data_IF_086597222575
#
_entry.id   IF_086597222575
#
_cell.length_a   1.000
_cell.length_b   1.000
_cell.length_c   1.000
_cell.angle_alpha   90.00
_cell.angle_beta   90.00
_cell.angle_gamma   90.00
#
_symmetry.space_group_name_H-M   'P 1'
#
loop_
_entity.id
_entity.type
_entity.pdbx_description
1 polymer ?
#
# COMPACT_ATOMS: atom_id res chain seq x y z
N UNK A 1 48.33 23.97 -29.33
CA UNK A 1 47.16 23.26 -29.79
C UNK A 1 46.08 23.80 -29.20
N UNK A 2 45.34 24.20 -30.47
CA UNK A 2 44.65 25.53 -29.92
C UNK A 2 43.13 25.86 -29.83
N UNK A 3 42.74 26.15 -28.35
CA UNK A 3 41.02 26.12 -28.25
C UNK A 3 40.29 26.83 -29.29
N UNK A 4 40.78 27.54 -29.79
CA UNK A 4 40.45 28.45 -30.71
C UNK A 4 40.12 27.79 -32.23
N UNK A 5 40.61 26.51 -32.45
CA UNK A 5 40.45 25.53 -33.97
C UNK A 5 39.35 24.99 -33.57
N UNK A 6 38.79 24.14 -32.31
CA UNK A 6 38.12 23.30 -31.57
C UNK A 6 36.20 24.33 -31.96
N UNK A 7 36.80 25.54 -31.45
CA UNK A 7 35.37 26.89 -31.73
C UNK A 7 35.26 26.82 -33.34
N UNK A 8 36.37 27.23 -34.31
CA UNK A 8 36.41 27.46 -35.84
C UNK A 8 35.51 26.18 -36.13
N UNK A 9 35.66 24.87 -36.09
CA UNK A 9 35.57 24.01 -36.14
C UNK A 9 33.97 23.05 -35.98
N UNK A 10 33.17 23.46 -34.74
CA UNK A 10 32.12 24.03 -34.14
C UNK A 10 31.20 24.82 -35.22
N UNK A 11 31.87 26.20 -35.28
CA UNK A 11 31.48 26.74 -36.49
C UNK A 11 30.59 26.73 -37.61
N UNK A 12 32.03 25.99 -38.42
CA UNK A 12 31.51 25.06 -39.36
C UNK A 12 31.15 24.10 -39.58
N UNK A 13 30.73 23.30 -38.60
CA UNK A 13 29.82 22.59 -38.47
C UNK A 13 28.73 22.55 -38.24
N UNK A 14 27.91 23.63 -37.68
CA UNK A 14 26.84 24.11 -37.89
C UNK A 14 26.29 25.02 -39.03
N UNK A 15 27.18 25.44 -39.55
CA UNK A 15 27.03 26.04 -41.23
C UNK A 15 26.81 25.03 -41.86
N UNK A 16 27.16 24.06 -41.72
CA UNK A 16 26.88 22.60 -42.77
C UNK A 16 25.51 22.46 -42.23
N UNK A 17 24.88 22.18 -41.19
CA UNK A 17 23.77 21.40 -40.73
C UNK A 17 22.48 22.80 -41.19
N UNK A 18 23.10 23.57 -41.03
CA UNK A 18 21.98 24.77 -41.75
C UNK A 18 22.10 25.29 -43.14
N UNK A 19 22.64 24.51 -43.68
CA UNK A 19 22.82 24.40 -45.47
C UNK A 19 22.19 23.36 -45.39
N UNK A 20 21.65 21.99 -45.25
CA UNK A 20 20.90 20.85 -44.94
C UNK A 20 19.85 21.05 -44.28
N UNK A 21 19.21 21.64 -43.93
CA UNK A 21 18.13 22.16 -42.83
C UNK A 21 17.25 20.71 -42.71
N UNK A 22 16.76 20.64 -44.14
CA UNK A 22 15.88 19.23 -44.32
C UNK A 22 16.23 17.84 -43.77
N UNK A 23 17.36 17.41 -44.40
CA UNK A 23 17.90 16.08 -43.67
C UNK A 23 18.31 16.36 -41.92
N UNK A 24 18.85 17.48 -41.78
CA UNK A 24 19.01 17.21 -40.24
C UNK A 24 18.59 17.68 -39.56
N UNK A 25 17.22 18.46 -39.83
CA UNK A 25 15.64 18.07 -38.79
C UNK A 25 15.20 17.05 -39.05
N UNK A 26 15.47 16.05 -39.71
CA UNK A 26 14.87 14.89 -39.98
C UNK A 26 15.01 13.60 -38.73
N UNK A 27 16.81 13.73 -39.00
CA UNK A 27 17.58 13.07 -38.55
C UNK A 27 17.48 13.65 -37.06
N UNK A 28 17.35 14.74 -36.42
CA UNK A 28 17.57 15.26 -35.34
C UNK A 28 15.79 14.78 -34.03
N UNK A 29 14.82 14.50 -35.24
CA UNK A 29 13.54 14.36 -35.25
C UNK A 29 13.45 13.11 -34.77
N UNK A 30 13.97 12.33 -35.64
CA UNK A 30 14.13 10.79 -35.29
C UNK A 30 15.00 10.37 -34.18
N UNK A 31 16.07 10.85 -33.51
CA UNK A 31 16.57 10.72 -32.50
C UNK A 31 16.10 11.39 -31.43
N UNK A 32 15.18 12.25 -31.33
CA UNK A 32 14.18 12.90 -30.46
C UNK A 32 13.49 11.94 -29.89
N UNK A 33 12.28 11.65 -31.09
CA UNK A 33 11.40 10.51 -30.56
C UNK A 33 11.76 9.07 -30.67
N UNK A 34 12.67 8.72 -30.50
CA UNK A 34 13.39 7.07 -30.30
C UNK A 34 13.81 7.23 -28.84
N UNK A 35 14.45 8.15 -28.21
CA UNK A 35 14.79 8.22 -27.22
C UNK A 35 13.82 8.68 -25.88
N UNK A 36 12.85 9.16 -26.92
CA UNK A 36 11.69 9.95 -25.97
C UNK A 36 10.80 8.95 -25.79
N UNK A 37 10.48 8.14 -26.73
CA UNK A 37 9.70 6.52 -27.20
C UNK A 37 10.37 6.21 -25.75
N UNK A 38 11.17 5.35 -25.64
CA UNK A 38 12.50 4.19 -24.60
C UNK A 38 12.21 5.34 -23.26
N UNK A 39 12.29 6.18 -22.86
CA UNK A 39 12.44 6.57 -21.99
C UNK A 39 10.71 6.79 -21.13
N UNK A 40 9.84 7.48 -21.97
CA UNK A 40 8.11 6.82 -21.78
C UNK A 40 8.30 6.22 -21.47
N UNK A 41 8.26 4.65 -21.97
CA UNK A 41 8.08 3.62 -21.55
C UNK A 41 8.91 2.74 -20.24
N UNK A 42 10.03 3.19 -20.23
CA UNK A 42 10.74 2.84 -18.77
C UNK A 42 10.38 3.17 -17.59
N UNK A 43 9.36 4.82 -17.73
CA UNK A 43 9.26 5.73 -16.81
C UNK A 43 7.73 5.39 -16.31
N UNK A 44 7.00 4.66 -17.30
CA UNK A 44 5.70 4.06 -17.02
C UNK A 44 5.40 2.77 -16.55
N UNK A 45 6.68 2.15 -16.67
CA UNK A 45 6.68 0.73 -16.67
C UNK A 45 7.73 0.98 -14.82
N UNK A 46 8.13 1.52 -14.75
CA UNK A 46 8.65 1.54 -13.22
C UNK A 46 7.71 2.27 -12.69
N UNK A 47 6.93 3.43 -12.87
CA UNK A 47 5.49 3.89 -11.87
C UNK A 47 4.64 2.99 -12.03
N UNK A 48 4.32 1.97 -12.61
CA UNK A 48 3.11 1.09 -12.96
C UNK A 48 3.75 -0.08 -11.37
N UNK A 49 4.60 -0.18 -11.45
CA UNK A 49 5.61 -1.19 -10.72
C UNK A 49 5.22 -0.44 -9.24
N UNK A 50 5.77 0.65 -8.98
CA UNK A 50 5.47 1.46 -7.91
C UNK A 50 3.96 1.34 -7.23
N UNK A 51 3.26 1.71 -7.93
CA UNK A 51 1.60 1.97 -7.84
C UNK A 51 1.25 0.51 -7.72
N UNK A 52 1.61 -0.73 -8.05
CA UNK A 52 0.84 -1.84 -7.68
C UNK A 52 1.56 -2.57 -6.42
N UNK A 53 3.22 -2.28 -6.12
CA UNK A 53 3.82 -2.51 -4.97
C UNK A 53 3.02 -1.58 -3.88
N UNK A 54 2.68 -0.31 -4.18
CA UNK A 54 2.29 0.28 -2.90
C UNK A 54 0.56 -0.06 -2.60
N UNK A 55 0.05 -0.71 -3.64
CA UNK A 55 -1.28 -1.28 -3.38
C UNK A 55 -1.12 -2.87 -2.54
N UNK A 56 -0.27 -3.29 -2.90
CA UNK A 56 0.09 -4.51 -2.30
C UNK A 56 0.19 -4.19 -1.14
N UNK A 57 1.26 -2.90 -0.64
CA UNK A 57 1.63 -2.81 0.72
C UNK A 57 0.28 -2.24 1.66
N UNK A 58 -0.51 -1.97 0.88
CA UNK A 58 -1.91 -1.24 1.36
C UNK A 58 -2.90 -2.28 2.24
N UNK A 59 -2.59 -3.41 1.12
CA UNK A 59 -3.77 -4.53 1.08
C UNK A 59 -3.13 -5.47 2.49
N UNK A 60 -1.88 -4.99 3.30
CA UNK A 60 -1.42 -5.60 4.32
C UNK A 60 -0.70 -6.94 4.04
N UNK A 61 -0.18 -7.38 3.54
CA UNK A 61 0.31 -8.56 3.10
C UNK A 61 1.76 -9.03 4.29
N UNK A 62 1.53 -8.04 4.55
CA UNK A 62 2.61 -8.46 6.38
C UNK A 62 1.48 -9.13 7.53
N UNK A 63 -0.03 -9.16 7.20
CA UNK A 63 -0.92 -9.13 8.30
C UNK A 63 -1.46 -10.61 7.98
N UNK A 64 -1.54 -11.37 9.45
CA UNK A 64 -2.45 -12.68 9.17
C UNK A 64 -3.60 -12.37 10.11
N UNK A 65 -4.83 -11.93 9.82
CA UNK A 65 -5.51 -12.21 10.46
C UNK A 65 -6.60 -13.54 11.01
N UNK A 66 -6.32 -14.48 12.13
CA UNK A 66 -6.85 -15.47 12.50
C UNK A 66 -8.55 -15.20 12.67
N UNK A 67 -9.02 -15.79 12.14
CA UNK A 67 -10.72 -15.55 12.95
C UNK A 67 -11.00 -16.89 12.84
N UNK A 68 -11.57 -16.99 14.29
CA UNK A 68 -12.21 -18.63 14.53
C UNK A 68 -14.16 -18.76 13.51
N UNK A 69 -14.25 -20.09 13.17
CA UNK A 69 -15.32 -20.32 12.66
C UNK A 69 -16.54 -19.94 12.87
N UNK A 70 -17.16 -18.64 12.51
CA UNK A 70 -18.38 -18.24 12.45
C UNK A 70 -19.51 -19.19 12.73
N UNK A 71 -20.40 -19.83 13.40
CA UNK A 71 -21.53 -20.41 13.03
C UNK A 71 -22.78 -20.35 12.64
N UNK A 72 -23.71 -20.34 11.84
CA UNK A 72 -24.92 -19.46 11.47
C UNK A 72 -25.66 -19.37 12.64
N UNK A 73 -25.95 -20.72 12.94
CA UNK A 73 -27.16 -21.66 13.37
C UNK A 73 -26.72 -21.96 14.87
N UNK A 74 -27.57 -21.93 16.41
CA UNK A 74 -26.77 -22.32 17.42
C UNK A 74 -27.18 -24.05 17.30
N UNK A 75 -27.43 -24.75 16.85
CA UNK A 75 -27.11 -25.90 16.85
C UNK A 75 -25.00 -26.19 16.22
N UNK A 76 -25.03 -25.67 15.29
CA UNK A 76 -24.02 -25.93 15.01
C UNK A 76 -22.61 -25.36 15.06
N UNK A 77 -23.21 -23.99 16.23
CA UNK A 77 -22.18 -23.40 17.33
C UNK A 77 -21.77 -24.83 18.21
N UNK A 78 -22.70 -25.53 18.67
CA UNK A 78 -22.80 -26.04 19.72
C UNK A 78 -21.63 -27.49 19.09
N UNK A 79 -21.85 -27.33 18.29
CA UNK A 79 -20.54 -29.06 17.30
C UNK A 79 -19.56 -28.24 17.11
N UNK A 80 -18.77 -26.44 16.95
CA UNK A 80 -17.83 -26.04 16.83
C UNK A 80 -17.29 -25.60 18.30
N UNK A 81 -17.93 -25.51 18.85
CA UNK A 81 -17.87 -25.26 20.50
C UNK A 81 -16.92 -27.00 21.16
N UNK A 82 -17.54 -28.13 20.97
CA UNK A 82 -17.37 -29.05 21.08
C UNK A 82 -15.38 -29.70 20.29
N UNK A 83 -15.29 -28.90 19.56
CA UNK A 83 -14.06 -29.54 18.74
C UNK A 83 -13.09 -28.19 19.42
N UNK A 84 -13.73 -26.88 19.31
CA UNK A 84 -12.54 -26.04 20.13
C UNK A 84 -13.21 -25.09 20.51
N UNK A 85 -13.10 -24.38 21.83
CA UNK A 85 -13.58 -23.07 22.35
C UNK A 85 -13.62 -21.96 21.65
N UNK A 86 -12.91 -21.82 20.69
CA UNK A 86 -12.66 -20.47 19.94
C UNK A 86 -11.25 -19.72 20.43
N UNK A 87 -11.15 -18.45 20.08
CA UNK A 87 -10.06 -17.89 20.46
C UNK A 87 -10.05 -17.26 21.54
N UNK A 88 -8.91 -17.11 22.27
CA UNK A 88 -8.89 -16.87 23.04
C UNK A 88 -7.63 -15.54 23.59
N UNK A 89 -7.79 -14.76 24.39
CA UNK A 89 -6.75 -13.73 25.16
C UNK A 89 -5.78 -14.73 25.36
N UNK A 90 -5.57 -16.02 25.63
CA UNK A 90 -4.37 -16.82 26.03
C UNK A 90 -3.91 -17.22 25.11
N UNK A 91 -4.30 -17.13 23.59
CA UNK A 91 -3.56 -17.61 21.94
C UNK A 91 -2.98 -16.14 21.57
N UNK A 92 -2.98 -15.11 22.20
CA UNK A 92 -2.56 -13.69 21.86
C UNK A 92 -1.41 -13.75 22.53
N UNK A 93 -1.65 -13.83 24.01
CA UNK A 93 -0.35 -14.06 24.70
C UNK A 93 0.87 -15.19 24.45
N UNK A 94 0.29 -16.08 24.00
CA UNK A 94 1.13 -17.24 23.51
C UNK A 94 1.83 -17.29 22.24
N UNK A 95 1.20 -16.06 21.38
CA UNK A 95 1.30 -15.65 20.01
C UNK A 95 2.65 -15.08 19.90
N UNK A 96 2.27 -13.51 20.97
CA UNK A 96 3.25 -12.72 21.18
C UNK A 96 4.59 -13.11 22.27
N UNK A 97 4.39 -14.27 22.72
CA UNK A 97 5.83 -14.68 23.97
C UNK A 97 6.69 -15.77 22.79
N UNK A 98 6.21 -16.53 22.22
CA UNK A 98 6.32 -17.64 21.53
C UNK A 98 7.34 -17.32 19.84
N UNK A 99 6.63 -16.46 19.08
CA UNK A 99 7.19 -15.53 18.34
C UNK A 99 7.98 -14.60 17.66
N UNK A 100 9.10 -14.67 17.62
CA UNK A 100 10.10 -13.43 17.77
C UNK A 100 9.69 -12.82 16.12
N UNK A 101 9.33 -12.88 15.22
CA UNK A 101 8.99 -12.43 14.03
C UNK A 101 7.83 -11.53 13.93
N UNK A 102 6.85 -11.76 15.22
CA UNK A 102 5.75 -11.23 14.90
C UNK A 102 5.35 -9.44 16.00
N UNK A 103 6.06 -8.53 14.80
CA UNK A 103 6.17 -7.19 15.06
C UNK A 103 5.20 -6.42 16.15
N UNK A 104 3.70 -6.67 15.84
CA UNK A 104 2.98 -6.14 17.00
C UNK A 104 1.77 -7.31 16.84
N UNK A 105 1.03 -7.66 17.35
CA UNK A 105 -0.18 -8.24 17.39
C UNK A 105 -1.62 -7.67 18.18
N UNK A 106 -2.40 -8.00 18.10
CA UNK A 106 -3.98 -7.11 18.59
C UNK A 106 -5.24 -8.38 18.43
N UNK A 107 -5.80 -8.17 19.64
CA UNK A 107 -7.07 -8.99 19.12
C UNK A 107 -8.14 -8.04 18.73
N UNK A 108 -8.95 -8.38 17.96
CA UNK A 108 -10.68 -7.89 17.29
C UNK A 108 -11.50 -8.73 17.31
N UNK A 109 -12.46 -8.03 18.08
CA UNK A 109 -13.96 -8.53 18.28
C UNK A 109 -14.86 -7.84 17.26
N UNK A 110 -15.35 -8.52 16.75
CA UNK A 110 -16.50 -8.16 15.49
C UNK A 110 -17.83 -7.64 16.82
N UNK A 111 -18.49 -6.51 16.50
CA UNK A 111 -19.33 -6.01 17.05
C UNK A 111 -20.40 -5.90 16.07
N UNK A 112 -21.74 -5.88 16.43
CA UNK A 112 -22.98 -5.60 15.80
C UNK A 112 -24.07 -5.18 16.33
N UNK A 113 -23.64 -3.60 16.35
CA UNK A 113 -24.54 -2.93 17.27
C UNK A 113 -25.96 -3.10 17.50
N UNK A 114 -26.85 -3.54 18.62
CA UNK A 114 -28.23 -3.48 18.24
C UNK A 114 -28.93 -1.90 17.89
N UNK A 115 -28.61 -1.15 18.74
CA UNK A 115 -28.49 0.24 18.66
C UNK A 115 -27.67 1.00 18.78
N UNK A 116 -27.67 2.32 18.10
CA UNK A 116 -26.40 3.36 17.43
C UNK A 116 -27.28 4.71 18.07
N UNK A 117 -26.93 6.04 18.78
CA UNK A 117 -27.39 7.22 19.11
C UNK A 117 -25.97 8.18 18.46
N UNK A 118 -26.50 8.78 17.62
CA UNK A 118 -27.56 8.78 16.76
C UNK A 118 -27.93 7.95 15.65
N UNK A 119 -29.16 7.55 15.39
CA UNK A 119 -29.52 6.39 14.38
C UNK A 119 -29.13 6.91 12.70
N UNK A 120 -28.25 5.60 12.60
CA UNK A 120 -27.41 5.64 10.85
C UNK A 120 -28.77 5.77 10.03
N UNK A 121 -28.68 6.86 9.40
CA UNK A 121 -29.66 7.03 8.22
C UNK A 121 -29.14 6.14 7.01
N UNK A 122 -28.15 5.12 7.12
CA UNK A 122 -27.64 3.76 6.25
C UNK A 122 -27.35 2.34 7.36
N UNK A 123 -27.59 1.34 7.10
CA UNK A 123 -27.27 0.09 7.27
C UNK A 123 -26.36 0.33 8.37
N UNK A 124 -26.64 -0.92 9.77
CA UNK A 124 -26.03 -0.55 10.88
C UNK A 124 -24.54 -0.78 10.81
N UNK A 125 -23.70 -0.07 11.05
CA UNK A 125 -22.27 0.08 10.82
C UNK A 125 -21.53 -1.46 11.35
N UNK A 126 -20.43 -2.13 11.28
CA UNK A 126 -20.04 -2.70 12.20
C UNK A 126 -18.73 -2.40 12.94
N UNK A 127 -18.83 -2.59 14.32
CA UNK A 127 -18.00 -2.01 14.88
C UNK A 127 -17.03 -2.70 15.55
N UNK A 128 -15.55 -2.76 15.29
CA UNK A 128 -14.88 -3.45 16.07
C UNK A 128 -14.20 -3.20 17.37
N UNK A 129 -14.03 -3.90 18.31
CA UNK A 129 -13.49 -3.29 19.44
C UNK A 129 -11.89 -4.10 19.15
N UNK A 130 -10.87 -3.30 19.45
CA UNK A 130 -9.47 -3.14 18.47
C UNK A 130 -8.57 -2.67 20.03
N UNK A 131 -7.29 -3.02 19.98
CA UNK A 131 -6.31 -2.26 20.82
C UNK A 131 -5.30 -0.96 20.14
N UNK A 132 -5.09 -0.20 20.72
CA UNK A 132 -4.09 0.96 20.06
C UNK A 132 -3.17 0.91 18.87
N UNK A 133 -2.56 -0.74 19.52
CA UNK A 133 -1.75 -1.07 18.24
C UNK A 133 -2.44 -1.40 16.83
N UNK A 134 -3.61 -1.59 16.95
CA UNK A 134 -4.39 -2.01 15.71
C UNK A 134 -4.28 -1.35 14.47
N UNK A 135 -4.16 0.26 14.49
CA UNK A 135 -4.27 1.14 14.34
C UNK A 135 -2.79 1.41 13.30
N UNK A 136 -2.17 0.78 13.74
CA UNK A 136 -0.66 0.66 13.06
C UNK A 136 -0.61 -0.48 11.89
N UNK A 137 -0.79 -1.19 12.56
CA UNK A 137 -1.14 -2.92 11.95
C UNK A 137 -2.16 -2.96 11.00
N UNK A 138 -3.09 -2.08 10.98
CA UNK A 138 -4.47 -2.09 9.75
C UNK A 138 -3.65 -0.96 8.65
N UNK A 139 -2.72 0.00 9.43
CA UNK A 139 -2.42 0.71 8.17
C UNK A 139 -3.17 1.93 8.42
N UNK A 140 -4.22 2.23 9.37
CA UNK A 140 -5.00 3.25 9.24
C UNK A 140 -4.61 4.79 9.73
N UNK A 141 -5.17 5.44 8.18
CA UNK A 141 -5.09 6.88 8.69
C UNK A 141 -6.19 7.57 9.00
N UNK A 142 -6.01 8.50 10.22
CA UNK A 142 -6.38 9.86 10.77
C UNK A 142 -7.52 10.29 9.88
N UNK A 143 -8.32 10.29 9.67
CA UNK A 143 -9.16 11.53 9.39
C UNK A 143 -9.48 12.74 10.46
N UNK A 144 -9.59 12.65 11.30
CA UNK A 144 -10.35 13.28 12.36
C UNK A 144 -9.55 12.88 13.99
N UNK A 145 -9.47 14.08 14.65
CA UNK A 145 -9.52 13.52 16.43
C UNK A 145 -7.96 12.60 16.98
N UNK A 146 -7.74 11.54 17.44
CA UNK A 146 -6.97 11.30 17.80
C UNK A 146 -7.21 9.28 18.42
N UNK A 147 -6.23 8.69 17.75
CA UNK A 147 -6.34 7.31 18.17
C UNK A 147 -6.01 6.97 19.65
N UNK A 148 -6.66 5.80 19.68
CA UNK A 148 -6.34 5.21 21.43
C UNK A 148 -4.72 5.35 21.70
N UNK A 149 -4.70 5.66 22.94
CA UNK A 149 -3.20 5.09 23.41
C UNK A 149 -3.21 4.14 24.26
N UNK A 150 -1.57 3.14 24.47
CA UNK A 150 -1.72 1.82 25.20
C UNK A 150 -2.61 2.06 26.58
N UNK A 151 -2.33 3.26 27.64
CA UNK A 151 -3.05 3.51 29.02
C UNK A 151 -4.34 3.42 28.51
N UNK A 152 -5.16 3.25 27.56
CA UNK A 152 -6.58 3.52 27.21
C UNK A 152 -6.97 1.65 26.87
N UNK A 153 -6.62 0.69 27.03
CA UNK A 153 -6.73 -0.31 26.27
C UNK A 153 -7.20 -1.32 27.32
N UNK A 154 -7.66 -0.51 28.74
CA UNK A 154 -8.33 -1.25 29.72
C UNK A 154 -9.56 -1.33 29.70
#
# INVERSE_FOLDING_TARGET
MTWASYAADLGQGLDNLLLHKLRSLLTMLGMIFGVAAVVSMLSIGAGAQQQVMAFIQQLGVRNLIVEAREAANCPDLQKVRKLSPGLTFQDLRIIQTSLDGVAASTARKRFLPAKLNPKPQRDMPMVYGVAASYADIAGLRLAQGRFFTEEENE
#
